data_IF_741064267494
#
_entry.id   IF_741064267494
#
_cell.length_a   1.000
_cell.length_b   1.000
_cell.length_c   1.000
_cell.angle_alpha   90.00
_cell.angle_beta   90.00
_cell.angle_gamma   90.00
#
_symmetry.space_group_name_H-M   'P 1'
#
loop_
_entity.id
_entity.type
_entity.pdbx_description
1 polymer ?
#
# COMPACT_ATOMS: atom_id res chain seq x y z
N UNK A 1 34.38 1.78 21.98
CA UNK A 1 34.44 0.54 21.17
C UNK A 1 32.54 0.49 20.60
N UNK A 2 32.94 1.19 19.05
CA UNK A 2 31.32 0.88 18.12
C UNK A 2 31.04 0.16 17.79
N UNK A 3 29.84 -0.65 18.42
CA UNK A 3 29.35 -2.14 18.10
C UNK A 3 28.91 -2.05 16.27
N UNK A 4 29.17 -3.19 15.53
CA UNK A 4 29.06 -3.08 14.25
C UNK A 4 27.52 -3.22 14.05
N UNK A 5 26.55 -2.23 13.57
CA UNK A 5 25.61 -2.45 12.88
C UNK A 5 25.08 -3.35 12.01
N UNK A 6 24.99 -4.37 12.65
CA UNK A 6 24.50 -5.48 10.97
C UNK A 6 23.94 -4.73 10.11
N UNK A 7 23.99 -4.91 8.74
CA UNK A 7 22.87 -4.38 7.89
C UNK A 7 22.27 -5.34 7.69
N UNK A 8 20.35 -5.09 8.39
CA UNK A 8 19.65 -5.21 8.26
C UNK A 8 19.46 -5.68 6.62
N UNK A 9 19.41 -7.04 6.58
CA UNK A 9 19.06 -7.88 5.22
C UNK A 9 18.10 -6.64 4.34
N UNK A 10 18.58 -6.82 3.10
CA UNK A 10 17.59 -6.04 1.87
C UNK A 10 15.89 -6.59 2.20
N UNK A 11 14.57 -5.67 1.90
CA UNK A 11 13.12 -6.46 2.25
C UNK A 11 13.51 -7.84 1.09
N UNK A 12 14.05 -8.07 -0.05
CA UNK A 12 14.27 -8.70 -1.54
C UNK A 12 15.07 -9.92 -0.60
N UNK A 13 15.82 -9.76 -0.08
CA UNK A 13 16.93 -10.57 0.71
C UNK A 13 16.60 -11.59 1.85
N UNK A 14 15.42 -10.78 2.35
CA UNK A 14 14.03 -11.57 3.53
C UNK A 14 13.67 -12.20 3.25
N UNK A 15 12.80 -12.38 1.91
CA UNK A 15 11.27 -12.42 1.09
C UNK A 15 12.38 -13.67 0.42
N UNK A 16 13.89 -13.76 -0.06
CA UNK A 16 14.24 -15.14 -0.58
C UNK A 16 14.56 -16.16 0.20
N UNK A 17 14.83 -15.36 1.18
CA UNK A 17 15.49 -16.36 2.94
C UNK A 17 14.42 -17.14 3.54
N UNK A 18 12.92 -16.51 2.83
CA UNK A 18 11.88 -17.03 3.57
C UNK A 18 11.38 -18.35 2.86
N UNK A 19 11.75 -17.75 1.25
CA UNK A 19 11.18 -19.02 0.20
C UNK A 19 12.52 -20.17 0.25
N UNK A 20 13.92 -19.99 0.86
CA UNK A 20 14.25 -21.09 0.76
C UNK A 20 14.10 -22.06 1.68
N UNK A 21 14.73 -23.86 0.96
CA UNK A 21 14.82 -24.92 1.52
C UNK A 21 15.85 -24.58 2.91
N UNK A 22 15.72 -25.06 3.88
CA UNK A 22 17.48 -25.18 4.42
C UNK A 22 17.65 -26.58 4.82
N UNK A 23 16.52 -27.60 4.87
CA UNK A 23 16.87 -28.52 4.94
C UNK A 23 16.42 -29.55 3.91
N UNK A 24 16.73 -31.39 3.66
CA UNK A 24 16.15 -32.23 2.30
C UNK A 24 14.54 -32.42 3.16
N UNK A 25 14.45 -32.29 3.86
CA UNK A 25 12.96 -32.69 4.76
C UNK A 25 11.94 -31.45 4.23
N UNK A 26 13.05 -30.17 4.31
CA UNK A 26 11.77 -29.01 4.09
C UNK A 26 11.53 -29.03 2.59
N UNK A 27 12.51 -29.26 1.93
CA UNK A 27 12.60 -29.26 0.34
C UNK A 27 11.59 -30.48 -0.37
N UNK A 28 11.64 -31.27 0.47
CA UNK A 28 10.53 -32.84 0.14
C UNK A 28 9.01 -32.17 0.56
N UNK A 29 8.69 -31.31 1.96
CA UNK A 29 7.40 -31.05 2.07
C UNK A 29 7.17 -29.62 0.62
N UNK A 30 7.91 -29.23 0.66
CA UNK A 30 7.65 -28.33 -0.06
C UNK A 30 7.32 -28.46 -1.54
N UNK A 31 7.94 -30.06 -1.75
CA UNK A 31 7.81 -30.89 -3.69
C UNK A 31 6.80 -31.39 -3.30
N UNK A 32 6.00 -31.74 -2.07
CA UNK A 32 4.94 -32.33 -2.10
C UNK A 32 3.51 -31.53 -1.40
N UNK A 33 4.08 -30.01 -1.10
CA UNK A 33 3.14 -29.44 -1.27
C UNK A 33 2.43 -28.84 -2.84
N UNK A 34 3.45 -28.20 -3.70
CA UNK A 34 3.69 -27.83 -4.85
C UNK A 34 3.20 -29.04 -5.44
N UNK A 35 3.22 -30.41 -5.54
CA UNK A 35 2.18 -31.67 -5.99
C UNK A 35 0.75 -31.41 -5.71
N UNK A 36 0.80 -31.18 -4.53
CA UNK A 36 -1.03 -31.40 -4.49
C UNK A 36 -1.45 -30.35 -4.74
N UNK A 37 -0.85 -28.95 -4.91
CA UNK A 37 -1.75 -27.75 -5.53
C UNK A 37 -1.76 -27.88 -7.06
N UNK A 38 -0.74 -28.48 -7.78
CA UNK A 38 -0.95 -28.79 -9.39
C UNK A 38 -2.19 -29.83 -9.62
N UNK A 39 -2.01 -31.07 -8.81
CA UNK A 39 -2.97 -31.90 -8.54
C UNK A 39 -4.46 -31.47 -8.64
N UNK A 40 -4.79 -30.71 -7.61
CA UNK A 40 -5.87 -30.28 -7.37
C UNK A 40 -6.52 -29.33 -8.01
N UNK A 41 -5.53 -28.18 -9.13
CA UNK A 41 -5.67 -27.33 -10.07
C UNK A 41 -6.00 -28.39 -11.76
N UNK A 42 -5.32 -28.88 -11.85
CA UNK A 42 -5.43 -30.31 -12.92
C UNK A 42 -7.43 -30.86 -12.19
N UNK A 43 -7.75 -30.99 -11.23
CA UNK A 43 -8.85 -31.85 -10.77
C UNK A 43 -9.79 -30.47 -10.73
N UNK A 44 -9.67 -29.40 -11.36
CA UNK A 44 -10.47 -28.36 -11.74
C UNK A 44 -10.91 -27.48 -10.32
N UNK A 45 -10.40 -27.91 -8.88
CA UNK A 45 -10.71 -27.26 -7.79
C UNK A 45 -10.15 -25.93 -7.57
N UNK A 46 -11.32 -24.88 -7.49
CA UNK A 46 -10.60 -23.13 -7.33
C UNK A 46 -9.53 -22.96 -5.91
N UNK A 47 -8.88 -22.22 -6.57
CA UNK A 47 -7.66 -22.25 -5.47
C UNK A 47 -8.32 -21.88 -3.92
N UNK A 48 -7.81 -22.21 -3.21
CA UNK A 48 -8.37 -21.38 -2.00
C UNK A 48 -8.21 -19.91 -1.69
N UNK A 49 -9.29 -19.11 -1.19
CA UNK A 49 -9.16 -17.63 -1.73
C UNK A 49 -8.05 -17.44 -0.05
N UNK A 50 -7.08 -16.66 -0.93
CA UNK A 50 -6.25 -16.09 0.06
C UNK A 50 -6.62 -14.97 0.17
N UNK A 51 -6.88 -14.88 1.66
CA UNK A 51 -7.20 -13.89 2.08
C UNK A 51 -5.89 -13.12 2.30
N UNK A 52 -5.71 -12.05 2.09
CA UNK A 52 -4.54 -11.31 2.32
C UNK A 52 -4.99 -10.39 3.06
N UNK A 53 -3.96 -10.02 4.39
CA UNK A 53 -4.64 -8.97 5.03
C UNK A 53 -4.07 -7.76 3.96
N UNK A 54 -5.59 -7.09 3.86
CA UNK A 54 -5.70 -5.80 3.67
C UNK A 54 -5.18 -4.77 4.30
N UNK A 55 -3.51 -4.39 3.63
CA UNK A 55 -3.31 -3.28 3.97
C UNK A 55 -3.83 -2.77 3.52
N UNK A 56 -4.53 -1.41 3.24
CA UNK A 56 -5.45 -0.37 2.39
C UNK A 56 -4.17 0.33 1.52
N UNK A 57 -4.16 0.16 0.54
CA UNK A 57 -2.92 0.43 -0.02
C UNK A 57 -3.73 1.61 -0.30
N UNK A 58 -2.82 3.35 -0.15
CA UNK A 58 -3.65 4.44 -0.59
C UNK A 58 -3.82 4.68 -2.29
N UNK A 59 -5.04 5.36 -2.21
CA UNK A 59 -5.39 5.38 -3.72
C UNK A 59 -4.50 5.75 -4.31
N UNK A 60 -4.55 5.52 -5.91
CA UNK A 60 -3.35 5.82 -6.26
C UNK A 60 -3.11 6.90 -6.48
N UNK A 61 -1.83 7.22 -6.81
CA UNK A 61 -1.44 8.45 -7.08
C UNK A 61 -1.45 9.74 -5.98
N UNK A 62 -1.65 9.06 -4.38
CA UNK A 62 -1.51 9.81 -3.58
C UNK A 62 -0.13 9.73 -2.76
N UNK A 63 0.53 10.79 -2.26
CA UNK A 63 1.88 10.85 -2.27
C UNK A 63 2.56 11.68 -0.84
N UNK A 64 2.95 11.70 -0.34
CA UNK A 64 3.56 12.53 0.97
C UNK A 64 4.10 14.08 0.62
N UNK A 65 3.23 14.70 0.10
CA UNK A 65 3.60 16.47 -0.41
C UNK A 65 3.12 17.42 1.00
N UNK A 66 3.61 18.52 0.73
CA UNK A 66 3.61 19.79 1.43
C UNK A 66 2.05 20.30 1.47
N UNK A 67 1.18 20.34 2.50
CA UNK A 67 -0.28 21.06 2.71
C UNK A 67 0.34 22.62 1.70
N UNK A 68 -0.62 23.45 1.03
CA UNK A 68 -0.37 24.37 0.31
C UNK A 68 -0.69 25.46 1.58
N UNK A 69 -1.74 24.84 2.34
CA UNK A 69 -1.82 26.40 2.88
C UNK A 69 -0.67 26.58 4.33
N UNK A 70 -0.26 25.78 4.90
CA UNK A 70 0.64 25.30 6.30
C UNK A 70 2.27 24.48 6.44
N UNK A 71 2.32 23.90 4.86
CA UNK A 71 3.56 23.04 4.77
C UNK A 71 3.61 22.29 5.20
N UNK A 72 2.52 21.60 6.58
CA UNK A 72 2.80 20.26 7.10
C UNK A 72 2.32 19.46 6.24
N UNK A 73 3.64 18.47 6.29
CA UNK A 73 3.83 17.12 5.37
C UNK A 73 2.14 16.70 5.49
N UNK A 74 1.17 16.38 4.14
CA UNK A 74 0.09 15.18 4.29
C UNK A 74 0.17 14.11 3.13
N UNK A 75 -0.70 13.28 3.73
CA UNK A 75 -1.18 12.19 2.36
C UNK A 75 -2.31 12.62 1.69
N UNK A 76 -1.54 13.52 0.30
CA UNK A 76 -2.50 13.92 -0.93
C UNK A 76 -1.73 13.86 -2.41
N UNK A 77 -2.61 14.83 -3.06
CA UNK A 77 -2.43 15.22 -4.35
C UNK A 77 -1.74 16.32 -3.98
N UNK A 78 -0.68 16.62 -5.06
CA UNK A 78 0.17 17.68 -5.06
C UNK A 78 -0.85 19.00 -5.40
N UNK A 79 -0.33 20.08 -3.99
CA UNK A 79 -1.35 21.20 -4.08
C UNK A 79 -2.38 21.19 -3.45
N UNK A 80 -2.90 19.59 -2.59
CA UNK A 80 -4.09 19.82 -1.52
C UNK A 80 -3.61 20.71 -0.17
N UNK A 81 -4.73 20.61 0.44
CA UNK A 81 -4.43 21.64 1.47
C UNK A 81 -5.25 20.31 2.94
N UNK A 82 -4.69 20.53 4.13
CA UNK A 82 -4.94 19.88 4.86
C UNK A 82 -5.90 20.00 5.84
N UNK A 83 -6.56 19.20 5.88
CA UNK A 83 -7.90 19.45 6.94
C UNK A 83 -8.00 20.81 8.12
N UNK A 84 -6.76 20.91 8.32
CA UNK A 84 -6.41 22.25 9.70
C UNK A 84 -6.37 23.49 8.62
N UNK A 85 -6.20 23.68 7.44
CA UNK A 85 -6.42 24.77 6.83
C UNK A 85 -7.54 25.20 6.11
N UNK A 86 -8.78 24.78 6.92
CA UNK A 86 -10.05 25.11 6.46
C UNK A 86 -9.96 26.03 5.08
N UNK A 87 -11.06 25.45 4.36
CA UNK A 87 -10.93 26.21 2.98
C UNK A 87 -11.43 27.52 3.25
N UNK A 88 -10.83 28.74 2.43
CA UNK A 88 -11.70 30.54 2.57
C UNK A 88 -12.93 30.08 2.25
N UNK A 89 -13.95 30.81 3.11
CA UNK A 89 -16.03 30.90 2.83
C UNK A 89 -15.40 30.97 1.12
N UNK A 90 -17.07 30.00 0.85
CA UNK A 90 -17.12 30.17 -0.27
C UNK A 90 -17.40 31.50 -0.75
N UNK A 91 -17.00 31.91 -1.79
CA UNK A 91 -17.42 33.29 -2.93
C UNK A 91 -18.88 33.45 -2.38
N UNK A 92 -19.33 34.52 -1.90
CA UNK A 92 -20.57 35.08 -1.61
C UNK A 92 -21.25 35.42 -3.02
N UNK A 93 -22.31 34.17 -2.90
CA UNK A 93 -23.21 34.26 -4.04
C UNK A 93 -24.12 35.87 -4.10
N UNK A 94 -23.37 36.72 -4.63
CA UNK A 94 -23.73 37.77 -5.32
C UNK A 94 -25.43 37.17 -5.74
N UNK A 95 -26.62 38.16 -5.44
CA UNK A 95 -27.79 37.90 -5.61
C UNK A 95 -27.47 38.59 -7.13
N UNK A 96 -28.00 37.86 -8.47
CA UNK A 96 -28.00 39.30 -9.38
C UNK A 96 -29.18 40.64 -9.26
N UNK A 97 -28.60 41.51 -9.74
CA UNK A 97 -29.44 42.62 -9.74
C UNK A 97 -28.81 43.55 -11.34
N UNK A 98 -29.43 44.08 -12.04
CA UNK A 98 -30.92 43.82 -12.11
C UNK A 98 -31.17 43.70 -13.77
N UNK A 99 -32.55 43.50 -14.00
CA UNK A 99 -32.87 43.03 -15.44
C UNK A 99 -34.38 43.42 -15.14
N UNK A 100 -34.28 45.00 -16.04
CA UNK A 100 -35.73 45.65 -16.98
C UNK A 100 -36.88 45.88 -16.04
N UNK A 101 -37.82 46.89 -15.90
CA UNK A 101 -38.89 46.96 -16.10
C UNK A 101 -39.05 48.60 -16.66
#
# INVERSE_FOLDING_TARGET
MSIPRRRARRPWEADLAAREARTRGEAKDRAHRGRALVDAALAGQAPAEVTAPAEESPPAGYEYVACAGCYRPIWALPGSRCPACKAPPAPPTTPDSPTAA
#
